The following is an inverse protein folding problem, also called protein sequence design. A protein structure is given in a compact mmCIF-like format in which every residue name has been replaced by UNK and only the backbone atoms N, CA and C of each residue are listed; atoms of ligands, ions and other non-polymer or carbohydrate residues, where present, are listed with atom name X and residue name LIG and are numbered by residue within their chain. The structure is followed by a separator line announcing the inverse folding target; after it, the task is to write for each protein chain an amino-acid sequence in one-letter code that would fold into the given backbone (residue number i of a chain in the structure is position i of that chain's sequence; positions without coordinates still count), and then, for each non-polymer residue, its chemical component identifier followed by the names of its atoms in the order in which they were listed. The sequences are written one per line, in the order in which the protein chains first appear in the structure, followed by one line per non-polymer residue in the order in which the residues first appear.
data_IF_879948195968
#
_entry.id   IF_879948195968
#
_cell.length_a   1.000
_cell.length_b   1.000
_cell.length_c   1.000
_cell.angle_alpha   90.00
_cell.angle_beta   90.00
_cell.angle_gamma   90.00
#
_symmetry.space_group_name_H-M   'P 1'
#
loop_
_entity.id
_entity.type
_entity.pdbx_description
1 polymer ?
#
# COMPACT_ATOMS: atom_id res chain seq x y z
N UNK A 1 6.65 -8.96 9.75
CA UNK A 1 7.29 -7.54 9.52
C UNK A 1 8.31 -7.24 9.33
N UNK A 2 8.57 -6.23 8.35
CA UNK A 2 9.97 -6.14 7.39
C UNK A 2 11.04 -5.03 8.07
N UNK A 3 10.49 -4.68 9.86
CA UNK A 3 11.72 -3.90 10.32
C UNK A 3 11.92 -5.32 11.50
N UNK A 4 10.91 -5.95 11.98
CA UNK A 4 11.33 -6.68 12.72
C UNK A 4 12.66 -8.17 12.09
N UNK A 5 12.04 -8.41 10.73
CA UNK A 5 13.03 -9.25 10.03
C UNK A 5 14.23 -8.64 9.55
N UNK A 6 14.70 -6.85 9.73
CA UNK A 6 15.60 -6.57 9.64
C UNK A 6 16.59 -6.41 10.56
N UNK A 7 15.94 -6.51 11.89
CA UNK A 7 16.76 -6.53 13.00
C UNK A 7 17.23 -7.88 13.65
N UNK A 8 15.97 -8.80 13.55
CA UNK A 8 16.83 -10.48 13.78
C UNK A 8 17.81 -10.71 13.25
N UNK A 9 17.83 -10.26 11.58
CA UNK A 9 19.25 -10.62 10.73
C UNK A 9 19.97 -10.08 10.91
N UNK A 10 20.08 -8.88 11.59
CA UNK A 10 21.27 -8.17 12.20
C UNK A 10 22.06 -7.31 10.76
N UNK A 11 20.96 -7.24 9.68
CA UNK A 11 21.54 -6.23 8.71
C UNK A 11 21.12 -5.07 8.72
N UNK A 12 22.05 -4.07 7.93
CA UNK A 12 21.60 -2.82 7.66
C UNK A 12 20.40 -2.38 6.88
N UNK A 13 19.65 -1.61 7.26
CA UNK A 13 18.45 -1.18 6.63
C UNK A 13 18.93 -0.89 5.24
N UNK A 14 19.76 -0.44 4.86
CA UNK A 14 19.64 -0.30 3.34
C UNK A 14 20.18 -1.69 2.61
N UNK A 15 21.59 -2.56 3.41
CA UNK A 15 21.16 -3.76 2.59
C UNK A 15 20.58 -4.40 2.90
N UNK A 16 19.09 -4.47 3.94
CA UNK A 16 17.81 -5.29 3.60
C UNK A 16 17.28 -5.03 2.36
N UNK A 17 17.27 -3.49 2.61
CA UNK A 17 16.53 -2.94 1.46
C UNK A 17 17.08 -3.73 -0.23
N UNK A 18 18.40 -3.41 -0.25
CA UNK A 18 18.68 -4.28 -1.17
C UNK A 18 18.65 -5.38 -1.67
N UNK A 19 18.77 -6.51 -0.49
CA UNK A 19 18.05 -8.27 -0.68
C UNK A 19 16.76 -8.40 -1.07
N UNK A 20 15.80 -7.17 -0.13
CA UNK A 20 14.34 -7.49 -0.36
C UNK A 20 14.51 -7.17 -2.05
N UNK A 21 14.38 -5.70 -2.76
CA UNK A 21 14.57 -6.04 -3.84
C UNK A 21 15.22 -6.82 -4.58
N UNK A 22 16.06 -7.64 -4.92
CA UNK A 22 16.42 -8.72 -5.34
C UNK A 22 15.58 -9.70 -5.32
N UNK A 23 15.47 -10.44 -3.74
CA UNK A 23 14.54 -11.15 -3.91
C UNK A 23 12.89 -11.25 -4.63
N UNK A 24 12.54 -9.46 -4.32
CA UNK A 24 10.95 -9.92 -4.97
C UNK A 24 10.94 -8.87 -5.86
N UNK A 25 11.96 -8.06 -6.10
CA UNK A 25 11.83 -7.16 -7.51
C UNK A 25 11.98 -5.45 -7.35
N UNK A 26 11.07 -5.06 -5.86
CA UNK A 26 10.75 -4.56 -5.59
C UNK A 26 11.23 -3.69 -4.19
N UNK A 27 11.43 -2.56 -4.06
CA UNK A 27 11.49 -1.93 -2.35
C UNK A 27 10.48 -2.83 -1.51
N UNK A 28 11.04 -2.44 -0.21
CA UNK A 28 10.34 -2.89 0.97
C UNK A 28 8.80 -1.72 0.60
N UNK A 29 9.20 -0.54 0.44
CA UNK A 29 8.26 0.44 0.77
C UNK A 29 7.18 0.43 -0.39
N UNK A 30 7.69 0.08 -1.54
CA UNK A 30 6.66 -0.37 -2.33
C UNK A 30 5.77 -1.79 -2.48
N UNK A 31 6.21 -2.72 -1.74
CA UNK A 31 5.90 -3.84 -1.96
C UNK A 31 4.70 -3.44 -0.51
N UNK A 32 5.21 -2.59 0.22
CA UNK A 32 3.94 -2.31 1.49
C UNK A 32 2.67 -1.65 0.77
N UNK A 33 3.33 -0.61 0.24
CA UNK A 33 2.42 0.28 -0.67
C UNK A 33 1.45 -0.72 -1.43
N UNK A 34 1.75 -1.78 -2.04
CA UNK A 34 1.23 -2.15 -2.97
C UNK A 34 0.46 -3.40 -2.46
N UNK A 35 0.67 -3.85 -1.02
CA UNK A 35 -0.06 -4.51 -0.27
C UNK A 35 -1.21 -3.84 0.16
N UNK A 36 -1.30 -2.40 0.80
CA UNK A 36 -1.93 -1.32 1.27
C UNK A 36 -2.91 -1.30 -0.27
N UNK A 37 -2.63 -1.08 -0.82
CA UNK A 37 -3.51 -0.68 -2.54
C UNK A 37 -4.60 -1.46 -2.59
N UNK A 38 -3.86 -2.99 -2.63
CA UNK A 38 -5.05 -4.53 -2.54
C UNK A 38 -5.93 -4.01 -1.51
N UNK A 39 -5.66 -4.17 -0.28
CA UNK A 39 -6.46 -3.94 0.80
C UNK A 39 -7.52 -3.19 0.40
N UNK A 40 -7.10 -1.86 -0.30
CA UNK A 40 -8.18 -0.94 -0.21
C UNK A 40 -9.13 -0.85 -1.51
N UNK A 41 -8.54 -1.98 -2.07
CA UNK A 41 -9.55 -2.02 -3.38
C UNK A 41 -10.36 -3.63 -2.88
N UNK A 42 -10.36 -4.42 -1.79
CA UNK A 42 -10.89 -4.91 -1.10
C UNK A 42 -12.36 -4.53 -0.23
N UNK A 43 -11.87 -3.53 0.52
CA UNK A 43 -12.67 -2.75 1.64
C UNK A 43 -13.36 -1.97 0.43
N UNK A 44 -13.18 -1.45 -0.87
CA UNK A 44 -13.80 -0.24 -1.14
C UNK A 44 -15.38 -0.83 -2.14
N UNK A 45 -15.07 -2.44 -1.99
CA UNK A 45 -16.01 -2.85 -3.07
C UNK A 45 -16.74 -3.89 -2.60
N UNK A 46 -16.29 -4.09 -1.04
CA UNK A 46 -17.24 -4.71 0.26
C UNK A 46 -17.53 -4.36 1.61
N UNK A 47 -17.24 -2.87 1.63
CA UNK A 47 -17.38 -2.03 2.66
C UNK A 47 -17.91 -0.88 2.08
N UNK A 48 -19.18 -0.26 2.96
CA UNK A 48 -19.38 1.32 2.64
C UNK A 48 -18.59 2.11 2.92
N UNK A 49 -17.31 2.08 3.65
CA UNK A 49 -16.66 3.12 4.48
C UNK A 49 -15.97 3.96 3.62
N UNK A 50 -15.95 5.14 4.15
CA UNK A 50 -15.93 6.43 3.13
C UNK A 50 -14.34 6.01 2.31
N UNK A 51 -14.06 6.57 1.60
CA UNK A 51 -12.53 6.43 0.84
C UNK A 51 -11.64 6.97 1.31
N UNK A 52 -11.86 8.66 2.43
CA UNK A 52 -11.08 9.07 3.13
C UNK A 52 -11.04 8.06 4.72
N UNK A 53 -12.13 7.44 4.93
CA UNK A 53 -11.33 6.41 6.28
C UNK A 53 -11.09 5.46 5.75
N UNK A 54 -11.24 5.06 4.70
CA UNK A 54 -10.46 3.88 4.08
C UNK A 54 -8.63 4.23 4.02
N UNK A 55 -8.35 5.33 3.68
CA UNK A 55 -6.98 5.80 3.66
C UNK A 55 -6.58 6.03 5.17
N UNK A 56 -7.38 6.31 6.04
CA UNK A 56 -7.17 6.15 7.20
C UNK A 56 -6.56 5.17 7.72
N UNK A 57 -7.82 4.36 7.55
CA UNK A 57 -7.69 2.89 7.99
C UNK A 57 -6.80 2.36 8.04
N UNK A 58 -6.06 2.46 6.70
CA UNK A 58 -4.46 1.85 5.76
C UNK A 58 -3.20 2.38 6.51
N UNK A 59 -3.90 3.56 7.14
CA UNK A 59 -2.59 4.37 8.07
C UNK A 59 -1.55 5.22 7.10
N UNK A 60 -2.74 5.91 5.97
CA UNK A 60 -2.31 7.09 4.78
C UNK A 60 -2.52 8.78 5.64
N UNK A 61 -1.54 8.81 6.18
CA UNK A 61 -2.10 10.51 6.70
C UNK A 61 -2.86 11.47 6.00
N UNK A 62 -2.38 11.21 4.62
CA UNK A 62 -2.70 12.71 3.54
C UNK A 62 -3.83 11.42 2.68
N UNK A 63 -4.68 12.12 2.70
CA UNK A 63 -5.65 11.68 1.61
C UNK A 63 -5.20 11.79 0.17
N UNK A 64 -5.13 13.06 -0.18
CA UNK A 64 -4.17 13.22 -1.84
C UNK A 64 -3.45 12.31 -1.92
N UNK A 65 -2.28 12.35 -1.31
CA UNK A 65 -1.52 11.34 -1.42
C UNK A 65 -2.01 9.89 -1.72
N UNK A 66 -3.09 9.14 -0.40
CA UNK A 66 -3.48 8.21 -1.23
C UNK A 66 -4.53 8.05 -2.36
N UNK A 67 -4.97 8.44 -2.62
CA UNK A 67 -6.04 9.10 -3.93
C UNK A 67 -4.76 9.11 -5.31
N UNK A 68 -3.56 10.08 -5.07
CA UNK A 68 -2.62 9.99 -6.46
C UNK A 68 -1.93 8.64 -6.13
N UNK A 69 -1.73 7.82 -5.72
CA UNK A 69 -1.01 6.36 -5.11
C UNK A 69 -2.23 5.38 -6.03
N UNK A 70 -3.41 5.18 -5.18
CA UNK A 70 -4.30 4.55 -5.72
C UNK A 70 -4.51 4.72 -7.14
N UNK A 71 -4.72 5.51 -7.86
CA UNK A 71 -4.98 6.31 -9.31
C UNK A 71 -3.81 5.26 -9.92
N UNK A 72 -2.50 6.09 -9.65
CA UNK A 72 -0.89 5.34 -10.17
C UNK A 72 -0.71 4.30 -10.37
N UNK A 73 -1.37 2.99 -9.27
CA UNK A 73 -1.10 1.99 -9.19
C UNK A 73 -2.65 1.08 -10.03
N UNK A 74 -3.88 2.06 -10.32
CA UNK A 74 -4.66 1.08 -10.80
C UNK A 74 -5.23 1.53 -11.56
N UNK A 75 -4.71 2.51 -12.01
CA UNK A 75 -5.79 3.63 -13.08
C UNK A 75 -6.39 4.67 -12.82
N UNK A 76 -7.33 4.17 -11.67
CA UNK A 76 -8.51 4.88 -11.19
C UNK A 76 -8.39 5.51 -9.70
N UNK A 77 -8.99 6.30 -9.27
CA UNK A 77 -9.19 6.82 -8.63
C UNK A 77 -10.00 6.04 -7.21
N UNK A 78 -9.97 5.71 -6.03
CA UNK A 78 -10.58 4.93 -5.13
C UNK A 78 -12.09 5.02 -5.18
N UNK A 79 -13.02 6.80 -5.75
CA UNK A 79 -13.88 6.46 -5.60
C UNK A 79 -14.64 5.84 -7.08
N UNK A 80 -14.03 6.62 -7.82
CA UNK A 80 -14.13 5.65 -9.73
C UNK A 80 -14.10 4.11 -9.06
N UNK A 81 -13.19 3.40 -8.89
CA UNK A 81 -12.92 2.41 -8.20
C UNK A 81 -14.13 1.87 -7.74
N UNK A 82 -14.71 2.65 -6.69
CA UNK A 82 -15.81 2.02 -6.25
C UNK A 82 -16.86 1.70 -7.15
N UNK A 83 -17.42 2.98 -7.90
CA UNK A 83 -18.15 3.44 -8.82
C UNK A 83 -18.09 2.22 -9.92
N UNK A 84 -17.02 1.56 -10.26
CA UNK A 84 -16.91 0.44 -11.18
C UNK A 84 -17.65 -0.97 -10.94
N UNK A 85 -17.86 -0.74 -9.81
CA UNK A 85 -18.34 -2.20 -9.24
C UNK A 85 -19.44 -2.07 -8.48
N UNK A 86 -20.12 -0.86 -8.55
CA UNK A 86 -21.12 -0.68 -8.04
C UNK A 86 -22.40 -0.22 -9.21
#
# INVERSE_FOLDING_TARGET
DLATLAENSCLSKDHFNRLFKKETGVTPSKYINQKKIEKAQLILVTDEMSVKNVAFALSYDDYSYFNRLFKKTTGLTPQEYRNSYH
#
